data_IF_110856308725
#
_entry.id   IF_110856308725
#
_cell.length_a   1.000
_cell.length_b   1.000
_cell.length_c   1.000
_cell.angle_alpha   90.00
_cell.angle_beta   90.00
_cell.angle_gamma   90.00
#
_symmetry.space_group_name_H-M   'P 1'
#
loop_
_entity.id
_entity.type
_entity.pdbx_description
1 polymer ?
#
# COMPACT_ATOMS: atom_id res chain seq x y z
N UNK A 1 8.06 25.16 12.08
CA UNK A 1 8.49 23.91 11.15
C UNK A 1 7.51 22.48 11.74
N UNK A 2 6.93 22.26 11.40
CA UNK A 2 5.93 20.76 12.00
C UNK A 2 7.36 19.67 12.20
N UNK A 3 7.28 19.11 13.38
CA UNK A 3 8.32 17.98 14.11
C UNK A 3 7.95 16.87 12.98
N UNK A 4 9.12 16.30 12.50
CA UNK A 4 9.00 15.66 11.36
C UNK A 4 8.69 13.87 12.28
N UNK A 5 7.73 13.37 11.78
CA UNK A 5 7.09 12.40 12.44
C UNK A 5 7.59 10.98 11.64
N UNK A 6 7.63 10.90 10.43
CA UNK A 6 8.56 9.55 9.98
C UNK A 6 9.23 10.10 8.66
N UNK A 7 10.49 9.23 9.17
CA UNK A 7 11.88 10.04 8.48
C UNK A 7 12.86 8.75 7.84
N UNK A 8 13.21 8.50 6.47
CA UNK A 8 13.72 7.84 6.24
C UNK A 8 14.91 8.53 5.71
N UNK A 9 16.26 7.97 6.22
CA UNK A 9 17.45 8.52 5.95
C UNK A 9 18.55 7.66 4.62
N UNK A 10 18.79 7.91 3.78
CA UNK A 10 19.12 7.15 2.28
C UNK A 10 18.90 5.85 2.42
N UNK A 11 17.43 5.46 2.30
CA UNK A 11 17.02 3.92 2.28
C UNK A 11 17.83 3.50 1.22
N UNK A 12 18.45 2.54 1.28
CA UNK A 12 18.90 1.49 0.41
C UNK A 12 17.45 0.25 0.76
N UNK A 13 17.30 -0.86 -0.46
CA UNK A 13 16.18 -2.34 -0.10
C UNK A 13 16.84 -2.91 -1.51
N UNK A 14 16.84 -4.14 -0.82
CA UNK A 14 17.69 -5.21 -1.60
C UNK A 14 16.95 -6.42 -1.57
N UNK A 15 16.14 -7.06 -2.90
CA UNK A 15 15.60 -8.55 -2.73
C UNK A 15 16.08 -9.15 -3.77
N UNK A 16 16.56 -10.60 -3.30
CA UNK A 16 16.93 -11.45 -4.02
C UNK A 16 18.31 -10.78 -4.89
N UNK A 17 19.01 -10.00 -4.16
CA UNK A 17 20.23 -10.17 -4.98
C UNK A 17 20.24 -8.70 -5.98
N UNK A 18 18.74 -7.91 -6.17
CA UNK A 18 18.54 -6.97 -6.84
C UNK A 18 18.84 -5.92 -6.18
N UNK A 19 18.78 -4.88 -6.18
CA UNK A 19 18.24 -3.28 -5.91
C UNK A 19 17.62 -3.08 -6.41
N UNK A 20 16.64 -2.56 -5.28
CA UNK A 20 14.79 -2.28 -5.26
C UNK A 20 14.79 -0.68 -5.56
N UNK A 21 15.86 -0.32 -4.08
CA UNK A 21 15.28 1.24 -3.61
C UNK A 21 16.88 1.59 -3.69
N UNK A 22 17.06 3.26 -4.39
CA UNK A 22 18.43 3.43 -3.98
C UNK A 22 18.63 4.91 -2.99
N UNK A 23 18.95 4.89 -2.01
CA UNK A 23 19.39 6.45 -1.45
C UNK A 23 18.45 6.96 -1.46
N UNK A 24 17.01 6.86 -0.65
CA UNK A 24 15.76 7.43 -0.46
C UNK A 24 15.52 7.86 0.57
N UNK A 25 15.11 9.37 0.47
CA UNK A 25 15.26 10.45 1.65
C UNK A 25 14.49 10.86 1.65
N UNK A 26 13.48 10.94 2.90
CA UNK A 26 11.98 11.25 2.93
C UNK A 26 11.35 11.83 4.30
N UNK A 27 11.09 12.73 4.64
CA UNK A 27 10.72 13.11 5.84
C UNK A 27 9.01 13.15 5.99
N UNK A 28 7.82 12.70 6.25
CA UNK A 28 6.78 13.49 6.62
C UNK A 28 6.50 13.62 7.85
N UNK A 29 5.52 15.05 7.69
CA UNK A 29 5.47 15.75 9.04
C UNK A 29 4.26 14.88 9.64
N UNK A 30 3.53 15.45 10.91
CA UNK A 30 2.76 14.91 11.76
C UNK A 30 0.92 15.14 11.17
N UNK A 31 0.14 14.51 10.45
CA UNK A 31 -0.87 14.85 9.93
C UNK A 31 -0.57 15.30 8.46
N UNK A 32 0.36 14.73 7.83
CA UNK A 32 0.78 15.05 6.22
C UNK A 32 0.06 13.84 6.03
N UNK A 33 -0.67 13.83 4.53
CA UNK A 33 -1.04 13.19 3.39
C UNK A 33 -0.15 13.26 2.52
N UNK A 34 0.44 12.31 2.44
CA UNK A 34 1.77 11.99 1.29
C UNK A 34 1.25 10.58 0.27
N UNK A 35 1.39 11.31 -1.20
CA UNK A 35 0.96 10.42 -1.98
C UNK A 35 2.69 10.30 -3.01
N UNK A 36 2.93 8.83 -2.77
CA UNK A 36 4.07 8.13 -3.54
C UNK A 36 3.65 7.80 -5.42
N UNK A 37 3.81 8.43 -5.96
CA UNK A 37 3.36 8.27 -7.52
C UNK A 37 4.65 7.51 -8.51
N UNK A 38 4.67 6.87 -9.32
CA UNK A 38 6.05 6.58 -10.22
C UNK A 38 5.44 5.57 -11.12
N UNK A 39 6.56 5.24 -11.92
CA UNK A 39 6.31 4.11 -13.25
C UNK A 39 6.18 2.80 -12.14
N UNK A 40 5.72 1.93 -12.98
CA UNK A 40 5.30 0.09 -12.63
C UNK A 40 6.89 -0.40 -12.69
N UNK A 41 7.46 -0.83 -11.20
CA UNK A 41 8.40 -1.20 -11.40
C UNK A 41 9.26 -0.58 -10.21
N UNK A 42 8.58 0.79 -10.35
CA UNK A 42 9.77 1.87 -9.46
C UNK A 42 10.31 1.84 -7.89
N UNK A 43 9.52 0.65 -7.86
CA UNK A 43 9.81 0.13 -5.82
C UNK A 43 8.45 0.97 -4.77
N UNK A 44 7.82 1.30 -5.58
CA UNK A 44 6.66 2.18 -4.50
C UNK A 44 6.02 1.04 -3.54
N UNK A 45 6.15 -0.19 -3.72
CA UNK A 45 5.10 -0.74 -3.06
C UNK A 45 6.22 -1.51 -1.78
N UNK A 46 7.51 -1.33 -2.69
CA UNK A 46 8.38 -1.57 -1.32
C UNK A 46 8.94 -0.54 -0.33
N UNK A 47 9.07 0.36 -0.90
CA UNK A 47 9.05 1.44 -0.12
C UNK A 47 7.83 1.45 1.01
N UNK A 48 6.63 1.19 0.31
CA UNK A 48 5.72 1.19 1.74
C UNK A 48 6.09 0.31 2.59
N UNK A 49 6.26 -0.99 2.52
CA UNK A 49 6.40 -2.19 2.77
C UNK A 49 7.99 -2.13 3.60
N UNK A 50 9.01 -1.25 3.69
CA UNK A 50 10.07 -1.08 4.34
C UNK A 50 9.38 0.09 5.40
N UNK A 51 8.63 0.79 4.95
CA UNK A 51 7.99 2.11 6.07
C UNK A 51 7.08 1.07 7.21
N UNK A 52 6.51 0.00 7.03
CA UNK A 52 5.78 -0.41 7.76
C UNK A 52 6.65 -1.45 8.52
N UNK A 53 7.68 -1.75 7.98
CA UNK A 53 8.94 -2.88 8.84
C UNK A 53 8.45 -4.19 8.28
N UNK A 54 8.04 -4.17 7.44
CA UNK A 54 7.51 -5.45 5.99
C UNK A 54 8.89 -5.89 5.46
N UNK A 55 10.07 -5.20 5.48
CA UNK A 55 11.10 -5.35 4.40
C UNK A 55 12.06 -4.70 5.03
N UNK A 56 13.17 -5.37 5.51
CA UNK A 56 14.63 -4.76 5.86
C UNK A 56 15.58 -3.81 5.27
N UNK A 57 15.69 -2.67 5.54
CA UNK A 57 16.73 -1.93 4.68
C UNK A 57 18.00 -2.76 4.55
N UNK A 58 18.81 -2.03 3.49
CA UNK A 58 20.18 -2.75 2.79
C UNK A 58 21.14 -1.83 4.18
N UNK A 59 20.95 -0.58 3.50
CA UNK A 59 21.21 0.60 4.01
C UNK A 59 20.62 2.00 4.53
N UNK A 60 21.05 2.31 5.50
CA UNK A 60 20.02 3.86 5.86
C UNK A 60 19.18 3.21 6.85
N UNK A 61 18.36 3.98 6.81
CA UNK A 61 17.10 4.38 8.20
C UNK A 61 16.40 4.33 8.16
N UNK A 62 15.00 4.04 8.52
CA UNK A 62 13.64 4.32 8.71
C UNK A 62 13.34 4.54 10.54
N UNK A 63 12.75 5.76 10.55
CA UNK A 63 12.33 6.07 11.69
C UNK A 63 10.92 6.80 12.45
N UNK A 64 9.92 6.64 12.98
CA UNK A 64 9.08 7.11 13.86
C UNK A 64 9.21 7.88 15.15
N UNK A 65 8.95 9.18 14.34
CA UNK A 65 9.33 9.56 16.14
C UNK A 65 10.63 9.83 16.55
N UNK A 66 11.59 9.55 15.88
CA UNK A 66 13.02 9.33 16.23
C UNK A 66 13.14 7.71 16.73
N UNK A 67 12.33 7.15 16.68
CA UNK A 67 12.71 5.61 17.21
C UNK A 67 12.66 5.00 15.61
N UNK A 68 13.67 3.88 15.91
CA UNK A 68 13.56 3.13 14.65
C UNK A 68 12.61 2.20 14.42
N UNK A 69 12.50 1.96 13.34
CA UNK A 69 11.03 0.91 12.70
C UNK A 69 12.07 -0.20 12.41
N UNK A 70 12.30 -1.23 13.08
CA UNK A 70 13.30 -2.41 12.84
C UNK A 70 11.78 -3.78 12.97
N UNK A 71 10.69 -3.41 12.42
CA UNK A 71 9.80 -4.69 12.31
C UNK A 71 8.14 -3.91 12.44
N UNK A 72 7.49 -4.67 12.18
CA UNK A 72 6.04 -4.14 12.06
C UNK A 72 5.31 -3.62 13.54
N UNK A 73 5.09 -2.92 13.79
CA UNK A 73 4.22 -1.96 14.84
C UNK A 73 2.65 -1.90 15.14
N UNK A 74 2.49 -1.80 15.90
CA UNK A 74 0.51 -1.01 15.81
C UNK A 74 0.55 -0.22 15.81
N UNK A 75 1.40 0.95 15.66
CA UNK A 75 1.42 2.29 15.51
C UNK A 75 0.91 2.14 13.91
N UNK A 76 1.59 1.40 13.31
CA UNK A 76 1.34 1.23 11.18
C UNK A 76 0.70 0.63 11.06
N UNK A 77 -0.54 1.26 10.51
CA UNK A 77 -1.44 -0.06 9.74
C UNK A 77 -1.44 0.15 7.93
N UNK A 78 -1.08 -1.37 7.89
CA UNK A 78 -1.46 -1.46 5.81
C UNK A 78 -2.87 -1.39 5.38
N UNK A 79 -3.35 -1.27 4.43
CA UNK A 79 -4.03 -1.43 3.34
C UNK A 79 -3.37 -1.50 1.83
N UNK A 80 -3.26 -3.56 2.06
CA UNK A 80 -2.85 -3.85 0.87
C UNK A 80 -3.93 -3.99 -0.58
N UNK A 81 -2.88 -3.59 -1.53
CA UNK A 81 -3.58 -4.05 -3.21
C UNK A 81 -4.64 -5.40 -2.98
N UNK A 82 -4.28 -6.72 -2.17
CA UNK A 82 -5.13 -7.55 -2.38
C UNK A 82 -5.78 -7.60 -0.89
N UNK A 83 -6.39 -6.84 -0.88
CA UNK A 83 -7.64 -6.79 0.58
C UNK A 83 -7.09 -7.55 1.69
N UNK A 84 -6.22 -8.48 1.79
CA UNK A 84 -5.56 -9.26 2.86
C UNK A 84 -6.66 -9.54 4.23
N UNK A 85 -8.22 -9.85 3.71
CA UNK A 85 -9.48 -10.11 4.40
C UNK A 85 -9.08 -11.31 4.99
N UNK A 86 -9.18 -11.44 6.31
CA UNK A 86 -9.30 -13.44 6.87
C UNK A 86 -10.48 -13.95 5.99
N UNK A 87 -10.54 -15.28 4.99
CA UNK A 87 -11.90 -15.63 4.89
C UNK A 87 -12.96 -16.07 5.81
N UNK A 88 -12.41 -16.84 6.84
CA UNK A 88 -13.14 -17.34 7.86
C UNK A 88 -13.62 -16.23 9.16
N UNK A 89 -13.60 -14.90 8.73
CA UNK A 89 -14.11 -14.16 9.19
C UNK A 89 -15.31 -13.31 8.85
N UNK A 90 -16.32 -13.10 9.58
CA UNK A 90 -17.10 -11.71 9.14
C UNK A 90 -16.67 -10.62 8.51
N UNK A 91 -17.48 -9.84 8.31
CA UNK A 91 -17.17 -8.19 7.69
C UNK A 91 -16.75 -7.96 9.37
N UNK A 92 -17.84 -7.62 10.34
CA UNK A 92 -17.50 -7.00 12.04
C UNK A 92 -16.34 -8.01 12.11
N UNK A 93 -15.79 -9.14 12.24
CA UNK A 93 -14.69 -9.44 12.78
C UNK A 93 -13.64 -9.37 12.32
N UNK A 94 -13.49 -9.07 11.05
CA UNK A 94 -11.97 -8.64 10.20
C UNK A 94 -11.86 -6.96 10.17
N UNK A 95 -12.93 -6.16 11.02
CA UNK A 95 -12.53 -4.90 11.24
C UNK A 95 -12.15 -4.94 12.83
N UNK A 96 -12.74 -5.82 13.32
CA UNK A 96 -12.59 -5.91 14.98
C UNK A 96 -11.01 -6.55 15.49
N UNK A 97 -10.82 -7.36 14.23
CA UNK A 97 -9.64 -7.83 14.39
C UNK A 97 -7.86 -7.48 14.74
N UNK A 98 -7.72 -5.53 14.12
CA UNK A 98 -6.73 -4.90 14.45
C UNK A 98 -6.95 -4.42 15.60
N UNK A 99 -7.67 -4.24 17.01
CA UNK A 99 -7.69 -4.06 17.89
C UNK A 99 -7.29 -4.96 18.90
N UNK A 100 -8.11 -6.70 18.40
CA UNK A 100 -7.43 -8.04 19.32
C UNK A 100 -5.91 -8.16 18.87
N UNK A 101 -5.29 -7.56 17.58
CA UNK A 101 -3.95 -8.61 17.87
C UNK A 101 -3.08 -7.45 18.65
N UNK A 102 -3.21 -6.18 18.98
CA UNK A 102 -2.76 -4.92 19.51
C UNK A 102 -3.22 -5.22 21.04
N UNK A 103 -3.77 -6.93 21.44
CA UNK A 103 -4.63 -7.13 22.84
C UNK A 103 -5.29 -5.90 23.80
N UNK A 104 -5.52 -4.72 22.34
CA UNK A 104 -7.34 -3.60 22.91
C UNK A 104 -8.46 -4.50 23.14
N UNK A 105 -9.17 -3.94 24.18
CA UNK A 105 -10.70 -4.50 24.49
C UNK A 105 -11.53 -3.93 22.69
N UNK A 106 -12.11 -5.04 22.41
CA UNK A 106 -13.08 -3.96 20.66
C UNK A 106 -14.26 -3.53 21.51
N UNK A 107 -13.81 -2.55 20.75
CA UNK A 107 -15.29 -1.20 21.21
C UNK A 107 -16.04 -1.53 20.34
N UNK A 108 -17.01 -2.05 20.79
CA UNK A 108 -18.38 -2.40 19.63
C UNK A 108 -18.57 -1.22 19.10
N UNK A 109 -18.46 0.22 19.52
CA UNK A 109 -18.95 1.30 19.26
C UNK A 109 -18.64 2.07 18.09
N UNK A 110 -17.07 1.86 18.22
CA UNK A 110 -15.74 1.75 17.09
C UNK A 110 -16.29 0.73 15.96
N UNK A 111 -16.26 -0.31 15.95
CA UNK A 111 -16.76 -1.27 14.85
C UNK A 111 -18.33 -0.77 14.26
N UNK A 112 -19.19 -0.36 15.21
CA UNK A 112 -20.02 0.17 14.12
C UNK A 112 -20.32 1.41 14.01
N UNK A 113 -19.21 2.55 14.09
CA UNK A 113 -18.76 3.13 13.30
C UNK A 113 -17.80 3.30 12.24
N UNK A 114 -17.39 2.50 12.16
CA UNK A 114 -16.90 1.69 10.99
C UNK A 114 -17.67 1.23 9.97
N UNK A 115 -18.73 0.02 10.34
CA UNK A 115 -19.59 -0.19 9.85
C UNK A 115 -20.49 0.94 8.71
N UNK A 116 -20.98 1.66 9.55
CA UNK A 116 -21.68 3.23 9.35
C UNK A 116 -20.97 3.49 7.97
N UNK A 117 -19.79 4.44 8.43
CA UNK A 117 -19.01 5.47 7.82
C UNK A 117 -18.77 4.75 6.65
N UNK A 118 -18.56 3.29 6.07
CA UNK A 118 -17.75 2.83 5.08
C UNK A 118 -19.02 1.79 4.47
N UNK A 119 -20.13 1.94 4.42
CA UNK A 119 -21.43 1.20 4.30
C UNK A 119 -21.02 0.06 4.40
N UNK A 120 -20.99 -0.39 5.20
CA UNK A 120 -20.91 -2.15 5.43
C UNK A 120 -21.89 -2.78 6.09
N UNK A 121 -23.06 -1.94 6.74
CA UNK A 121 -23.66 -1.85 7.69
C UNK A 121 -24.61 -3.39 7.28
N UNK A 122 -25.28 -3.54 6.12
CA UNK A 122 -26.14 -4.94 5.54
C UNK A 122 -25.29 -5.77 5.10
N UNK A 123 -23.95 -5.78 5.49
CA UNK A 123 -23.03 -7.34 5.12
C UNK A 123 -22.19 -7.25 6.48
N UNK A 124 -22.36 -6.46 7.55
CA UNK A 124 -21.50 -6.88 9.04
C UNK A 124 -21.16 -8.50 9.20
N UNK A 125 -22.13 -9.40 8.74
CA UNK A 125 -22.19 -10.58 9.57
C UNK A 125 -21.94 -11.52 7.99
N UNK A 126 -21.63 -11.00 6.89
CA UNK A 126 -21.38 -11.63 5.70
C UNK A 126 -19.99 -11.94 5.49
N UNK A 127 -19.28 -13.18 4.97
CA UNK A 127 -18.28 -13.73 4.90
C UNK A 127 -17.39 -12.62 3.31
N UNK A 128 -15.31 -12.39 3.35
CA UNK A 128 -15.54 -11.93 2.51
C UNK A 128 -15.73 -12.88 0.92
N UNK A 129 -15.63 -14.01 0.72
CA UNK A 129 -16.51 -14.50 -0.19
C UNK A 129 -17.94 -14.21 -0.75
N UNK A 130 -18.41 -13.37 0.35
CA UNK A 130 -20.04 -13.18 -0.36
C UNK A 130 -19.67 -11.26 -0.91
N UNK A 131 -18.74 -10.96 -0.53
CA UNK A 131 -18.56 -9.80 -0.98
C UNK A 131 -18.10 -9.28 -2.58
N UNK A 132 -18.65 -7.91 -2.89
CA UNK A 132 -18.06 -7.47 -4.01
C UNK A 132 -16.25 -6.88 -3.68
N UNK A 133 -15.67 -6.46 -4.85
CA UNK A 133 -14.38 -6.46 -4.78
C UNK A 133 -13.96 -5.13 -4.01
N UNK A 134 -15.27 -4.60 -3.89
CA UNK A 134 -15.46 -2.56 -3.41
C UNK A 134 -15.75 -2.95 -2.07
N UNK A 135 -16.58 -3.91 -2.03
CA UNK A 135 -16.61 -3.73 0.01
C UNK A 135 -15.57 -4.72 0.56
N UNK A 136 -14.83 -5.44 -0.08
CA UNK A 136 -13.66 -6.13 0.49
C UNK A 136 -12.72 -5.01 0.42
N UNK A 137 -12.56 -3.85 -0.36
CA UNK A 137 -11.74 -2.66 -0.04
C UNK A 137 -12.22 -2.04 0.52
N UNK A 138 -13.25 -2.04 1.26
CA UNK A 138 -13.99 -1.03 2.34
C UNK A 138 -13.41 -1.63 3.70
N UNK A 139 -13.77 -3.09 3.55
CA UNK A 139 -13.34 -3.94 4.84
C UNK A 139 -11.99 -3.62 5.51
N UNK A 140 -11.25 -3.93 4.39
CA UNK A 140 -9.73 -3.53 4.87
C UNK A 140 -9.22 -2.59 4.82
N UNK A 141 -9.91 -1.38 4.65
CA UNK A 141 -10.09 0.24 5.21
C UNK A 141 -10.33 -0.02 6.66
N UNK A 142 -11.38 -0.18 6.92
CA UNK A 142 -12.20 -0.19 7.75
C UNK A 142 -11.75 -0.68 9.10
N UNK A 143 -10.91 -2.27 8.29
CA UNK A 143 -10.00 -2.73 9.21
C UNK A 143 -9.06 -1.94 10.01
N UNK A 144 -8.47 -1.40 9.01
CA UNK A 144 -6.80 -0.79 9.33
C UNK A 144 -7.01 0.68 10.33
N UNK A 145 -8.31 1.32 10.02
CA UNK A 145 -8.46 2.38 10.54
C UNK A 145 -9.41 1.77 12.18
N UNK A 146 -9.83 1.02 12.25
CA UNK A 146 -10.17 0.83 13.61
C UNK A 146 -9.04 0.56 14.37
N UNK A 147 -7.79 -0.24 13.95
CA UNK A 147 -6.53 -0.21 15.08
C UNK A 147 -6.57 1.20 15.66
N UNK A 148 -6.91 2.48 14.89
CA UNK A 148 -6.60 3.87 15.44
C UNK A 148 -4.83 3.41 14.93
N UNK A 149 -4.21 3.87 14.03
CA UNK A 149 -2.89 3.93 13.75
C UNK A 149 -2.46 5.29 13.86
N UNK A 150 -1.26 5.90 14.32
CA UNK A 150 -0.42 6.75 13.74
C UNK A 150 0.00 7.00 12.45
N UNK A 151 0.00 6.05 11.60
CA UNK A 151 0.65 5.87 10.50
C UNK A 151 0.22 5.22 9.29
N UNK A 152 -0.83 5.42 8.84
CA UNK A 152 -1.63 4.81 7.50
C UNK A 152 -0.98 4.49 6.39
N UNK A 153 -0.38 3.55 6.10
CA UNK A 153 -0.11 3.22 4.65
C UNK A 153 -1.03 2.44 3.74
N UNK A 154 -1.36 2.95 2.45
CA UNK A 154 -2.33 2.62 1.75
C UNK A 154 -1.23 2.21 0.24
N UNK A 155 -1.16 0.63 0.02
CA UNK A 155 -0.77 0.12 -1.18
C UNK A 155 -2.17 -0.10 -2.36
N UNK A 156 -1.84 1.04 -2.97
CA UNK A 156 -3.17 1.08 -4.50
C UNK A 156 -4.16 1.22 -4.16
N UNK A 157 -4.93 1.55 -3.10
CA UNK A 157 -5.84 1.22 -2.08
C UNK A 157 -7.44 1.51 -3.41
N UNK A 158 -7.32 1.72 -4.37
CA UNK A 158 -8.40 1.81 -5.18
C UNK A 158 -8.44 1.57 -6.59
N UNK A 159 -7.27 1.15 -7.36
CA UNK A 159 -7.03 0.46 -8.60
C UNK A 159 -7.85 -0.21 -9.06
N UNK A 160 -8.69 -1.60 -8.39
CA UNK A 160 -9.57 -2.21 -8.53
C UNK A 160 -10.79 -1.87 -8.65
N UNK A 161 -11.48 -0.73 -8.55
CA UNK A 161 -12.55 -0.15 -8.48
C UNK A 161 -13.25 0.69 -9.62
N UNK A 162 -14.26 0.25 -9.78
CA UNK A 162 -14.84 1.05 -10.91
C UNK A 162 -15.08 2.91 -10.87
N UNK A 163 -15.40 3.93 -11.55
CA UNK A 163 -14.97 5.18 -11.40
C UNK A 163 -15.79 5.61 -10.18
N UNK A 164 -16.96 5.25 -10.05
CA UNK A 164 -18.09 6.07 -8.95
C UNK A 164 -17.89 5.18 -7.50
N UNK A 165 -17.37 4.23 -7.86
CA UNK A 165 -17.11 3.43 -6.18
C UNK A 165 -15.88 4.31 -5.84
N UNK A 166 -14.62 4.14 -6.72
CA UNK A 166 -13.71 4.98 -6.32
C UNK A 166 -13.55 5.98 -5.57
N UNK A 167 -14.47 6.91 -6.46
CA UNK A 167 -14.60 8.16 -5.81
C UNK A 167 -15.07 8.49 -4.54
N UNK A 168 -16.20 7.42 -4.83
CA UNK A 168 -16.95 7.68 -3.00
C UNK A 168 -16.14 7.41 -2.50
N UNK A 169 -15.37 6.39 -2.12
CA UNK A 169 -14.49 5.91 -1.19
C UNK A 169 -13.31 6.54 -1.09
N UNK A 170 -12.65 7.70 -1.92
CA UNK A 170 -11.69 8.16 -1.42
C UNK A 170 -11.99 9.16 -0.83
N UNK A 171 -13.72 9.86 -1.37
CA UNK A 171 -14.22 11.04 -0.20
C UNK A 171 -14.27 10.43 0.81
N UNK A 172 -14.50 8.86 1.42
CA UNK A 172 -15.27 8.75 2.72
C UNK A 172 -13.69 8.30 3.43
N UNK A 173 -12.42 7.78 2.47
CA UNK A 173 -11.18 7.81 3.47
C UNK A 173 -10.87 9.12 3.52
N UNK A 174 -10.83 10.13 2.76
CA UNK A 174 -10.34 11.61 3.16
C UNK A 174 -11.08 11.99 4.33
N UNK A 175 -12.13 11.98 4.41
CA UNK A 175 -13.55 12.45 5.64
C UNK A 175 -12.94 11.99 6.71
N UNK A 176 -12.14 10.59 6.96
CA UNK A 176 -11.99 9.84 7.42
C UNK A 176 -10.25 10.37 8.27
N UNK A 177 -9.68 10.25 7.15
CA UNK A 177 -8.26 10.95 7.54
C UNK A 177 -8.22 12.41 8.52
N UNK A 178 -8.94 13.38 7.49
CA UNK A 178 -9.16 14.92 8.22
C UNK A 178 -9.84 15.00 9.57
N UNK A 179 -10.66 13.40 9.60
CA UNK A 179 -11.65 13.89 11.23
C UNK A 179 -10.74 13.38 12.15
N UNK A 180 -9.35 12.77 11.88
CA UNK A 180 -8.31 11.99 12.62
C UNK A 180 -7.25 13.00 13.02
N UNK A 181 -7.38 13.48 14.29
CA UNK A 181 -6.29 14.74 14.46
C UNK A 181 -4.96 13.86 14.67
N UNK A 182 -4.50 12.49 14.82
CA UNK A 182 -3.34 12.23 14.98
C UNK A 182 -2.77 11.09 13.81
N UNK A 183 -3.41 11.25 12.66
CA UNK A 183 -2.99 10.21 11.82
C UNK A 183 -2.42 10.98 10.41
N UNK A 184 -1.36 10.45 10.48
CA UNK A 184 -0.44 10.79 9.38
C UNK A 184 -0.74 9.76 7.79
N UNK A 185 -0.71 9.95 6.83
CA UNK A 185 -0.89 8.79 5.83
C UNK A 185 0.28 9.05 4.81
N UNK A 186 0.81 7.95 4.07
CA UNK A 186 1.64 7.82 2.96
C UNK A 186 0.38 6.69 1.86
N UNK A 187 0.07 6.78 0.74
CA UNK A 187 -0.41 6.25 -0.31
C UNK A 187 0.20 6.33 -1.43
N UNK A 188 0.88 4.53 -1.77
CA UNK A 188 1.19 4.37 -3.14
C UNK A 188 -0.24 4.52 -4.50
N UNK A 189 0.23 5.17 -4.96
CA UNK A 189 -1.01 5.26 -6.50
C UNK A 189 -0.14 5.51 -8.11
N UNK A 190 -0.90 5.34 -9.19
CA UNK A 190 -0.85 5.36 -10.58
C UNK A 190 -1.21 6.25 -11.23
N UNK A 191 -2.23 7.14 -10.29
CA UNK A 191 -3.25 7.92 -10.43
C UNK A 191 -2.77 9.43 -9.77
N UNK A 192 -2.77 10.01 -11.06
CA UNK A 192 -2.31 11.30 -11.01
C UNK A 192 -3.52 12.32 -10.47
N UNK A 193 -4.75 12.28 -10.38
CA UNK A 193 -6.22 12.81 -9.90
C UNK A 193 -5.92 12.19 -8.64
N UNK A 194 -6.31 11.32 -8.48
CA UNK A 194 -5.97 10.73 -6.81
C UNK A 194 -4.98 11.01 -6.16
N UNK A 195 -3.84 11.38 -6.22
CA UNK A 195 -2.58 12.18 -5.75
C UNK A 195 -3.16 13.72 -5.72
N UNK A 196 -3.62 14.09 -6.20
CA UNK A 196 -3.91 15.42 -6.15
C UNK A 196 -5.15 15.92 -5.54
N UNK A 197 -6.00 14.87 -5.31
CA UNK A 197 -7.02 14.73 -4.36
C UNK A 197 -6.58 14.43 -3.02
N UNK A 198 -5.93 13.53 -2.87
CA UNK A 198 -5.63 12.94 -1.23
C UNK A 198 -4.55 13.81 -0.79
N UNK A 199 -3.71 13.97 -1.15
CA UNK A 199 -2.19 14.21 -0.46
C UNK A 199 -2.26 15.74 -0.28
N UNK A 200 -0.97 16.37 0.64
CA UNK A 200 -0.37 17.41 0.93
C UNK A 200 0.94 18.10 0.57
N UNK A 201 1.43 16.55 -0.51
CA UNK A 201 2.07 16.52 -0.99
C UNK A 201 2.70 15.18 -1.99
N UNK A 202 2.90 15.48 -2.84
CA UNK A 202 3.04 14.51 -3.75
C UNK A 202 4.69 14.00 -4.49
N UNK A 203 4.98 12.58 -4.11
CA UNK A 203 6.49 12.49 -4.26
C UNK A 203 6.22 11.76 -5.57
N UNK A 204 7.51 12.11 -6.37
CA UNK A 204 7.49 10.58 -7.66
C UNK A 204 8.59 10.19 -7.14
N UNK A 205 8.30 8.81 -7.90
CA UNK A 205 9.66 7.69 -7.66
C UNK A 205 9.72 6.93 -9.12
N UNK A 206 10.98 6.97 -9.24
CA UNK A 206 11.56 6.46 -10.86
C UNK A 206 12.68 5.79 -10.79
N UNK A 207 12.98 4.63 -11.22
CA UNK A 207 13.89 3.47 -11.49
C UNK A 207 13.35 2.24 -12.44
N UNK A 208 14.14 1.45 -12.57
CA UNK A 208 14.91 0.72 -11.39
C UNK A 208 16.44 1.22 -11.12
N UNK A 209 17.18 1.21 -9.86
CA UNK A 209 16.34 1.11 -9.03
C UNK A 209 15.75 2.17 -8.49
N UNK A 210 14.27 2.36 -7.93
CA UNK A 210 13.76 3.06 -7.21
C UNK A 210 14.54 4.12 -6.61
N UNK A 211 14.48 5.51 -6.86
CA UNK A 211 14.85 7.08 -6.18
C UNK A 211 13.82 7.95 -6.32
N UNK A 212 14.17 9.02 -5.53
CA UNK A 212 12.73 10.05 -5.59
C UNK A 212 13.39 10.53 -6.26
N UNK A 213 12.78 11.54 -7.60
CA UNK A 213 13.17 12.34 -8.45
C UNK A 213 12.58 13.42 -8.58
N UNK A 214 11.06 13.69 -7.98
CA UNK A 214 10.15 15.20 -8.25
C UNK A 214 9.43 14.87 -6.78
N UNK A 215 9.53 16.45 -6.25
CA UNK A 215 8.64 16.61 -5.05
C UNK A 215 7.64 17.49 -5.26
N UNK A 216 6.56 18.36 -4.96
CA UNK A 216 5.52 18.47 -5.08
C UNK A 216 4.25 18.68 -4.04
N UNK A 217 4.24 20.24 -3.32
CA UNK A 217 3.22 20.95 -2.59
C UNK A 217 2.10 20.81 -3.24
N UNK A 218 1.25 20.43 -2.39
CA UNK A 218 -0.15 20.43 -3.29
C UNK A 218 -0.94 21.44 -2.63
N UNK A 219 -0.77 22.84 -2.87
CA UNK A 219 -1.51 23.71 -2.72
C UNK A 219 -2.86 24.28 -3.17
N UNK A 220 -3.78 22.95 -2.84
CA UNK A 220 -5.03 22.81 -3.07
C UNK A 220 -6.11 22.83 -1.31
N UNK A 221 -6.95 23.67 -1.70
CA UNK A 221 -7.82 24.01 0.16
C UNK A 221 -8.16 22.49 0.24
N UNK A 222 -8.44 22.37 1.68
CA UNK A 222 -9.41 21.58 2.27
C UNK A 222 -10.63 22.22 2.85
N UNK A 223 -11.97 21.13 3.28
CA UNK A 223 -11.97 19.77 2.25
C UNK A 223 -12.26 19.87 0.93
N UNK A 224 -11.58 18.80 0.45
CA UNK A 224 -11.55 18.31 -0.89
C UNK A 224 -12.23 17.01 -1.86
N UNK A 225 -13.25 17.90 -2.47
CA UNK A 225 -14.15 17.01 -3.50
C UNK A 225 -13.47 17.03 -4.69
N UNK A 226 -13.82 15.65 -5.40
CA UNK A 226 -12.95 15.17 -7.15
C UNK A 226 -13.70 16.47 -7.66
N UNK A 227 -14.60 17.01 -7.53
CA UNK A 227 -15.40 17.89 -8.38
C UNK A 227 -14.73 19.86 -8.42
N UNK A 228 -14.56 19.62 -6.38
CA UNK A 228 -13.73 21.04 -6.41
C UNK A 228 -12.07 21.26 -6.67
N UNK A 229 -11.52 20.21 -6.53
CA UNK A 229 -10.50 20.27 -7.26
C UNK A 229 -10.04 20.64 -8.53
N UNK A 230 -10.60 19.68 -9.34
CA UNK A 230 -10.81 19.71 -11.10
C UNK A 230 -11.16 21.07 -11.82
N UNK A 231 -11.85 21.88 -10.51
CA UNK A 231 -12.32 23.50 -11.36
C UNK A 231 -11.21 24.30 -10.14
N UNK A 232 -10.22 23.77 -9.86
CA UNK A 232 -9.44 24.98 -9.29
C UNK A 232 -8.70 25.16 -10.31
N UNK A 233 -8.50 26.89 -10.54
CA UNK A 233 -7.41 27.01 -11.47
C UNK A 233 -5.85 26.40 -11.63
N UNK A 234 -5.15 26.27 -10.58
CA UNK A 234 -4.06 25.37 -10.23
C UNK A 234 -3.98 23.99 -10.72
N UNK A 235 -4.73 23.21 -10.96
CA UNK A 235 -5.35 22.17 -10.91
C UNK A 235 -4.65 21.45 -12.55
N UNK A 236 -4.88 22.05 -13.62
CA UNK A 236 -4.46 21.76 -14.96
C UNK A 236 -2.57 21.93 -14.70
N UNK A 237 -2.26 22.84 -14.11
CA UNK A 237 -0.69 23.14 -14.00
C UNK A 237 -0.15 22.16 -13.43
N UNK A 238 -1.33 22.05 -11.63
CA UNK A 238 -0.33 20.64 -11.18
C UNK A 238 -0.23 19.37 -11.40
N UNK A 239 -1.61 19.22 -11.97
CA UNK A 239 -1.40 17.99 -13.08
C UNK A 239 -0.51 17.71 -13.94
N UNK A 240 -0.51 18.74 -15.17
CA UNK A 240 1.02 19.07 -15.98
C UNK A 240 1.71 18.54 -15.48
N UNK A 241 2.52 19.28 -14.53
CA UNK A 241 3.89 19.21 -13.85
C UNK A 241 4.02 18.16 -12.95
N UNK A 242 3.23 17.24 -12.99
CA UNK A 242 3.18 15.78 -12.24
C UNK A 242 3.13 14.41 -12.87
N UNK A 243 2.48 14.44 -14.38
CA UNK A 243 2.71 14.08 -15.61
C UNK A 243 4.01 14.18 -16.41
N UNK A 244 4.55 15.33 -16.44
CA UNK A 244 5.69 15.61 -17.27
C UNK A 244 7.04 15.03 -16.13
N UNK A 245 6.84 15.33 -15.54
CA UNK A 245 8.01 14.76 -14.16
C UNK A 245 7.83 12.84 -14.04
N UNK A 246 6.81 12.43 -14.50
CA UNK A 246 6.55 11.02 -14.83
C UNK A 246 7.26 10.80 -15.84
N UNK A 247 6.35 11.32 -17.11
CA UNK A 247 7.50 11.10 -18.26
C UNK A 247 9.14 11.20 -18.62
N UNK A 248 9.65 12.28 -17.85
CA UNK A 248 10.92 12.86 -18.23
C UNK A 248 11.50 11.38 -17.77
N UNK A 249 11.44 10.81 -16.42
CA UNK A 249 12.29 9.39 -16.48
C UNK A 249 11.75 7.98 -16.70
N UNK A 250 10.57 8.21 -17.56
CA UNK A 250 10.11 6.78 -18.10
C UNK A 250 11.31 6.60 -19.76
N UNK A 251 11.95 7.67 -19.86
CA UNK A 251 12.70 7.62 -20.87
C UNK A 251 14.59 6.75 -20.46
N UNK A 252 14.59 6.85 -19.04
CA UNK A 252 15.61 5.77 -18.96
C UNK A 252 15.95 4.58 -19.25
N UNK A 253 16.60 3.92 -20.21
CA UNK A 253 16.80 2.77 -20.92
C UNK A 253 17.42 1.76 -19.51
N UNK A 254 16.28 0.78 -19.13
CA UNK A 254 16.34 -0.17 -18.75
C UNK A 254 17.69 -1.01 -18.38
N UNK A 255 18.77 -0.90 -18.02
CA UNK A 255 20.18 -1.24 -18.54
C UNK A 255 19.65 -3.03 -18.14
N UNK A 256 19.89 -3.54 -19.69
CA UNK A 256 18.97 -5.12 -20.20
C UNK A 256 20.38 -5.71 -18.41
N UNK A 257 19.57 -6.35 -17.92
CA UNK A 257 20.05 -7.62 -17.15
C UNK A 257 20.48 -8.69 -17.92
N UNK A 258 21.73 -9.28 -18.43
CA UNK A 258 22.35 -10.09 -18.86
C UNK A 258 21.44 -11.26 -17.87
N UNK A 259 20.42 -11.68 -18.71
CA UNK A 259 19.65 -12.81 -18.51
C UNK A 259 21.05 -14.23 -18.25
N UNK A 260 21.00 -14.66 -16.93
CA UNK A 260 21.95 -15.74 -16.68
C UNK A 260 21.52 -17.28 -17.70
N UNK A 261 21.91 -18.20 -18.34
CA UNK A 261 21.84 -18.97 -19.46
C UNK A 261 20.89 -19.88 -18.21
N UNK A 262 19.80 -20.05 -18.95
CA UNK A 262 18.98 -21.53 -18.83
C UNK A 262 19.12 -22.42 -17.80
N UNK A 263 20.01 -22.38 -16.81
CA UNK A 263 20.45 -24.28 -16.58
C UNK A 263 19.33 -25.44 -17.53
N UNK A 264 19.91 -25.83 -18.12
CA UNK A 264 19.63 -27.04 -18.78
C UNK A 264 19.36 -28.14 -17.78
N UNK A 265 17.99 -28.52 -18.16
CA UNK A 265 17.34 -29.67 -17.24
C UNK A 265 18.01 -30.53 -17.40
N UNK A 266 18.54 -31.53 -16.78
CA UNK A 266 19.07 -32.85 -16.29
C UNK A 266 17.94 -33.80 -16.72
N UNK A 267 18.26 -34.99 -17.59
CA UNK A 267 16.99 -35.75 -17.92
C UNK A 267 17.17 -36.28 -16.74
N UNK A 268 15.36 -36.89 -16.48
CA UNK A 268 15.23 -37.47 -15.21
C UNK A 268 15.85 -38.93 -15.24
N UNK A 269 15.87 -39.87 -14.43
CA UNK A 269 16.14 -40.96 -14.29
C UNK A 269 15.54 -41.99 -14.45
N UNK A 270 15.79 -42.88 -15.88
CA UNK A 270 15.25 -43.81 -16.32
C UNK A 270 14.26 -44.99 -15.20
N UNK A 271 13.16 -44.96 -14.94
CA UNK A 271 12.73 -46.16 -13.91
C UNK A 271 12.79 -47.42 -14.65
N UNK A 272 14.02 -48.09 -13.43
CA UNK A 272 13.86 -49.40 -14.07
C UNK A 272 12.53 -50.42 -14.22
N UNK A 273 12.54 -51.07 -15.11
CA UNK A 273 11.03 -51.94 -14.97
C UNK A 273 11.42 -53.27 -13.96
N UNK A 274 11.27 -53.24 -13.15
CA UNK A 274 11.54 -54.93 -12.42
C UNK A 274 10.26 -55.41 -12.83
N UNK A 275 10.57 -56.77 -13.57
CA UNK A 275 9.85 -57.94 -13.67
C UNK A 275 9.10 -58.33 -12.70
N UNK A 276 7.92 -59.03 -12.70
CA UNK A 276 6.61 -59.54 -12.22
C UNK A 276 6.78 -61.15 -13.06
N UNK A 277 7.49 -61.69 -11.68
CA UNK A 277 7.60 -63.11 -11.95
C UNK A 277 5.76 -63.54 -11.23
N UNK A 278 5.84 -64.75 -12.35
CA UNK A 278 4.39 -65.12 -12.07
C UNK A 278 4.02 -66.42 -10.76
N UNK A 279 3.00 -65.94 -10.32
CA UNK A 279 2.81 -66.92 -8.87
C UNK A 279 2.10 -68.04 -9.40
N UNK A 280 2.86 -69.16 -8.93
CA UNK A 280 2.26 -70.43 -9.47
C UNK A 280 0.92 -71.26 -8.55
N UNK A 281 -0.01 -71.40 -8.80
CA UNK A 281 -1.12 -72.27 -7.71
C UNK A 281 -0.28 -73.49 -7.41
N UNK A 282 -0.94 -73.55 -6.08
CA UNK A 282 -1.10 -75.36 -5.46
C UNK A 282 -1.96 -74.72 -4.40
N UNK A 283 -3.23 -75.92 -4.55
CA UNK A 283 -3.72 -76.31 -3.34
C UNK A 283 -4.24 -75.77 -2.01
#
# INVERSE_FOLDING_TARGET
MASPHLVLDKVCVELGGARILQDVSLTVAEREFVCVIGTSGGGKTTLLRTIAGLLPVASGSVSLDGFPVTGPSPRTAVVFQHFGLFPWKTVRSNIAYGLRVQGRPVDPDLVRRMLETLKLNDVANYYPAQLSGGMKQRVGIARALAAEPEVLLLDEPFSSLDAITRESLQNEVLRLWEANANMTALQVTHDIDEALLMADRVIVVSGPPGHITFEMKVDLPRPRSSQEIRSHQDYPRMRKLLWDSLNSHAADPVPAHDAAPARESAPAPRRARQGMAPLSEST
#
